data_IF_476955066321
#
_entry.id   IF_476955066321
#
_cell.length_a   1.000
_cell.length_b   1.000
_cell.length_c   1.000
_cell.angle_alpha   90.00
_cell.angle_beta   90.00
_cell.angle_gamma   90.00
#
_symmetry.space_group_name_H-M   'P 1'
#
loop_
_entity.id
_entity.type
_entity.pdbx_description
1 polymer ?
#
# COMPACT_ATOMS: atom_id res chain seq x y z
N UNK A 1 -3.85 0.44 -18.72
CA UNK A 1 -3.99 1.42 -17.60
C UNK A 1 -4.75 0.42 -16.04
N UNK A 2 -3.62 0.66 -15.17
CA UNK A 2 -4.76 -0.12 -13.91
C UNK A 2 -5.50 1.23 -13.26
N UNK A 3 -6.77 0.73 -13.12
CA UNK A 3 -7.60 1.61 -12.66
C UNK A 3 -8.03 0.83 -11.19
N UNK A 4 -8.86 1.95 -10.23
CA UNK A 4 -9.89 1.62 -8.74
C UNK A 4 -10.30 0.09 -8.95
N UNK A 5 -10.77 -0.21 -10.06
CA UNK A 5 -11.28 -1.86 -9.97
C UNK A 5 -10.31 -3.11 -9.82
N UNK A 6 -9.38 -2.51 -10.21
CA UNK A 6 -7.99 -3.68 -10.28
C UNK A 6 -7.24 -3.65 -8.94
N UNK A 7 -7.60 -2.18 -8.35
CA UNK A 7 -6.51 -2.01 -7.22
C UNK A 7 -8.02 -2.79 -5.73
N UNK A 8 -9.17 -2.48 -6.32
CA UNK A 8 -10.17 -3.11 -5.16
C UNK A 8 -10.20 -4.84 -5.53
N UNK A 9 -9.80 -5.34 -6.30
CA UNK A 9 -10.19 -6.94 -6.48
C UNK A 9 -8.44 -7.32 -5.65
N UNK A 10 -7.12 -6.48 -6.23
CA UNK A 10 -6.28 -7.05 -5.98
C UNK A 10 -6.27 -6.94 -3.66
N UNK A 11 -7.01 -5.67 -3.32
CA UNK A 11 -7.24 -5.95 -2.16
C UNK A 11 -7.96 -6.83 -1.23
N UNK A 12 -9.04 -7.23 -2.18
CA UNK A 12 -9.43 -8.64 -1.69
C UNK A 12 -8.61 -10.08 -1.74
N UNK A 13 -7.77 -10.15 -3.13
CA UNK A 13 -7.25 -11.13 -3.13
C UNK A 13 -6.29 -10.97 -1.82
N UNK A 14 -5.45 -10.21 -1.13
CA UNK A 14 -3.95 -9.84 -0.63
C UNK A 14 -5.57 -9.94 1.20
N UNK A 15 -6.26 -9.61 1.23
CA UNK A 15 -7.35 -9.66 2.63
C UNK A 15 -7.13 -11.17 2.76
N UNK A 16 -8.03 -11.94 1.42
CA UNK A 16 -8.38 -13.14 2.17
C UNK A 16 -7.54 -14.23 2.25
N UNK A 17 -6.32 -14.04 1.25
CA UNK A 17 -4.55 -14.72 1.58
C UNK A 17 -3.92 -14.47 2.73
N UNK A 18 -3.75 -13.59 3.32
CA UNK A 18 -2.51 -13.00 4.03
C UNK A 18 -3.44 -12.16 5.31
N UNK A 19 -4.35 -11.59 5.47
CA UNK A 19 -5.37 -10.98 6.73
C UNK A 19 -6.51 -11.66 6.93
N UNK A 20 -7.02 -12.55 6.58
CA UNK A 20 -8.38 -13.35 6.68
C UNK A 20 -8.08 -13.42 8.40
N UNK A 21 -7.51 -13.21 9.06
CA UNK A 21 -7.62 -13.77 10.30
C UNK A 21 -7.36 -12.36 11.60
N UNK A 22 -8.20 -11.61 10.38
CA UNK A 22 -8.71 -10.13 11.06
C UNK A 22 -9.78 -9.89 10.88
N UNK A 23 -10.66 -9.56 11.63
CA UNK A 23 -11.92 -8.51 11.33
C UNK A 23 -11.59 -6.97 11.13
N UNK A 24 -12.18 -6.86 9.96
CA UNK A 24 -12.13 -4.94 9.34
C UNK A 24 -13.29 -4.83 10.47
N UNK A 25 -12.23 -3.66 11.18
CA UNK A 25 -13.58 -2.92 12.45
C UNK A 25 -13.97 -1.48 11.52
N UNK A 26 -13.97 -1.19 10.29
CA UNK A 26 -14.30 -0.40 9.37
C UNK A 26 -14.37 -0.75 8.05
N UNK A 27 -15.18 0.33 7.10
CA UNK A 27 -14.92 0.09 5.73
C UNK A 27 -13.63 0.35 5.08
N UNK A 28 -12.89 -0.50 4.54
CA UNK A 28 -11.46 -0.35 4.10
C UNK A 28 -11.62 -0.59 2.03
N UNK A 29 -11.22 0.77 2.33
CA UNK A 29 -10.98 1.35 0.49
C UNK A 29 -9.62 1.16 0.28
N UNK A 30 -9.45 0.91 -1.41
CA UNK A 30 -8.21 1.23 -1.73
C UNK A 30 -8.41 2.30 -2.64
N UNK A 31 -7.54 3.13 -3.06
CA UNK A 31 -7.75 3.52 -4.77
C UNK A 31 -6.06 4.57 -5.00
N UNK A 32 -6.09 4.68 -6.62
CA UNK A 32 -4.51 5.60 -6.89
C UNK A 32 -5.17 7.01 -6.17
N UNK A 33 -3.68 7.75 -5.77
CA UNK A 33 -3.51 9.05 -5.45
C UNK A 33 -3.66 9.76 -7.02
N UNK A 34 -2.78 11.00 -6.53
CA UNK A 34 -2.38 11.80 -7.34
C UNK A 34 -0.51 11.03 -7.42
N UNK A 35 -0.23 11.77 -8.48
CA UNK A 35 1.72 10.62 -8.23
C UNK A 35 2.69 11.78 -7.62
N UNK A 36 3.41 11.03 -6.75
CA UNK A 36 3.87 11.82 -5.54
C UNK A 36 5.02 11.35 -5.57
N UNK A 37 6.21 11.85 -5.19
CA UNK A 37 7.50 11.76 -5.57
C UNK A 37 8.18 11.37 -4.23
N UNK A 38 7.38 10.82 -3.14
CA UNK A 38 8.69 10.64 -1.76
C UNK A 38 7.35 9.48 -1.28
N UNK A 39 6.52 9.30 -1.61
CA UNK A 39 5.66 8.21 -0.86
C UNK A 39 5.03 7.12 -1.94
N UNK A 40 5.13 5.56 -1.52
CA UNK A 40 4.86 5.17 -2.51
C UNK A 40 3.00 4.48 -2.23
N UNK A 41 2.68 4.61 -0.75
CA UNK A 41 1.46 4.24 -0.49
C UNK A 41 1.41 5.18 0.66
N UNK A 42 0.11 5.40 1.13
CA UNK A 42 -0.38 5.90 2.70
C UNK A 42 -1.68 5.34 2.76
N UNK A 43 -1.85 5.35 4.37
CA UNK A 43 -3.42 4.82 4.72
C UNK A 43 -3.85 6.16 5.48
N UNK A 44 -5.03 6.21 5.40
CA UNK A 44 -5.70 7.71 6.20
C UNK A 44 -7.15 7.08 6.40
N UNK A 45 -7.20 7.32 7.83
CA UNK A 45 -8.66 7.60 8.39
C UNK A 45 -9.57 8.08 8.49
N UNK A 46 -11.02 8.21 7.71
CA UNK A 46 -12.09 9.43 7.73
C UNK A 46 -12.09 9.99 9.61
N UNK A 47 -12.79 11.55 9.61
CA UNK A 47 -13.10 11.72 11.44
C UNK A 47 -13.70 10.93 11.81
N UNK A 48 -15.04 10.85 11.30
CA UNK A 48 -15.65 9.45 11.89
C UNK A 48 -15.80 8.27 11.98
N UNK A 49 -14.28 8.04 11.59
CA UNK A 49 -13.70 6.46 11.59
C UNK A 49 -14.86 5.61 11.28
N UNK A 50 -15.75 5.56 10.24
CA UNK A 50 -16.52 4.93 9.31
C UNK A 50 -15.50 4.09 8.44
N UNK A 51 -14.18 5.13 7.95
CA UNK A 51 -13.63 4.32 6.66
C UNK A 51 -12.00 4.52 7.02
N UNK A 52 -11.42 3.52 6.30
CA UNK A 52 -9.79 3.58 6.40
C UNK A 52 -9.32 3.55 4.49
N UNK A 53 -8.85 4.52 4.26
CA UNK A 53 -8.70 4.51 2.65
C UNK A 53 -7.32 4.51 2.62
N UNK A 54 -6.63 3.39 1.61
CA UNK A 54 -5.39 3.17 1.07
C UNK A 54 -5.10 3.74 0.17
N UNK A 55 -4.09 4.53 -0.17
CA UNK A 55 -3.62 5.20 -1.19
C UNK A 55 -2.54 4.98 -1.55
N UNK A 56 -2.91 4.25 -2.77
CA UNK A 56 -1.46 3.88 -3.72
C UNK A 56 -1.25 4.95 -4.89
N UNK A 57 0.08 5.22 -4.75
CA UNK A 57 0.35 6.66 -5.85
C UNK A 57 0.15 6.19 -7.18
N UNK A 58 -0.39 7.37 -7.70
CA UNK A 58 -1.13 7.27 -9.33
C UNK A 58 0.17 7.13 -10.44
N UNK A 59 1.69 6.84 -9.93
CA UNK A 59 2.41 6.47 -10.86
C UNK A 59 2.27 4.83 -11.15
N UNK A 60 1.68 4.04 -10.20
CA UNK A 60 1.55 2.48 -10.48
C UNK A 60 0.18 2.27 -11.04
N UNK A 61 -0.30 3.25 -11.89
CA UNK A 61 -1.67 2.93 -13.10
C UNK A 61 -0.64 2.47 -14.07
N UNK A 62 0.60 2.87 -14.43
CA UNK A 62 1.62 2.41 -15.52
C UNK A 62 1.54 0.82 -15.43
N UNK A 63 1.23 0.42 -16.45
CA UNK A 63 1.30 -1.15 -16.12
C UNK A 63 3.09 -1.95 -16.47
N UNK A 64 3.91 -0.50 -17.08
CA UNK A 64 4.97 -1.05 -16.82
C UNK A 64 5.71 -1.03 -15.89
N UNK A 65 5.04 -0.74 -14.25
CA UNK A 65 5.71 -0.99 -13.32
C UNK A 65 5.14 -2.21 -12.69
N UNK A 66 5.91 -3.38 -12.93
CA UNK A 66 5.44 -4.61 -12.47
C UNK A 66 4.46 -4.63 -11.18
N UNK A 67 3.17 -5.82 -11.57
CA UNK A 67 2.42 -5.65 -10.58
C UNK A 67 2.57 -5.96 -8.63
N UNK A 68 3.79 -6.94 -8.76
CA UNK A 68 4.10 -7.12 -7.17
C UNK A 68 4.60 -6.43 -6.79
N UNK A 69 4.97 -5.04 -7.35
CA UNK A 69 5.10 -3.94 -6.34
C UNK A 69 3.61 -3.23 -5.69
N UNK A 70 3.14 -3.16 -6.60
CA UNK A 70 2.14 -2.41 -6.12
C UNK A 70 1.25 -3.26 -4.94
N UNK A 71 1.43 -4.71 -5.44
CA UNK A 71 0.93 -5.64 -4.13
C UNK A 71 2.12 -5.44 -2.93
N UNK A 72 2.65 -5.41 -3.28
CA UNK A 72 3.76 -5.06 -1.90
C UNK A 72 3.61 -3.77 -0.98
N UNK A 73 3.36 -2.66 -1.95
CA UNK A 73 2.99 -1.45 -1.13
C UNK A 73 2.05 -1.51 -0.49
N UNK A 74 0.55 -1.93 -1.19
CA UNK A 74 -0.65 -2.01 -0.96
C UNK A 74 -0.37 -3.17 0.47
N UNK A 75 -0.25 -4.03 0.46
CA UNK A 75 0.55 -5.14 1.73
C UNK A 75 0.65 -4.59 3.03
N UNK A 76 1.90 -3.38 2.52
CA UNK A 76 2.58 -2.80 3.58
C UNK A 76 1.40 -1.82 4.44
N UNK A 77 0.44 -1.34 3.34
CA UNK A 77 -0.24 -0.31 4.09
C UNK A 77 -1.25 -1.04 4.86
N UNK A 78 -1.51 -2.20 4.62
CA UNK A 78 -2.50 -3.14 5.25
C UNK A 78 -1.64 -3.56 6.28
N UNK A 79 -0.49 -3.55 6.85
CA UNK A 79 0.07 -3.81 8.04
C UNK A 79 -0.16 -2.92 8.60
N UNK A 80 -0.24 -1.30 8.36
CA UNK A 80 -0.40 -0.55 9.27
C UNK A 80 -1.72 -0.32 9.74
N UNK A 81 -2.64 -0.72 8.62
CA UNK A 81 -4.09 -1.43 8.97
C UNK A 81 -4.31 -2.16 10.52
N UNK A 82 -3.89 -3.41 10.10
CA UNK A 82 -4.11 -4.15 11.10
C UNK A 82 -3.33 -4.12 12.65
N UNK A 83 -2.05 -3.22 12.31
CA UNK A 83 -1.40 -2.94 14.06
C UNK A 83 -2.34 -1.74 14.58
N UNK A 84 -3.46 -1.06 14.19
CA UNK A 84 -4.12 -0.20 14.23
C UNK A 84 -3.94 1.26 14.15
N UNK A 85 -3.12 1.56 13.12
CA UNK A 85 -2.78 2.52 12.42
C UNK A 85 -3.59 3.21 11.50
N UNK A 86 -4.35 4.22 11.68
CA UNK A 86 -5.14 4.94 10.66
C UNK A 86 -6.19 3.86 10.38
N UNK A 87 -6.92 3.03 12.23
CA UNK A 87 -7.84 1.87 11.77
C UNK A 87 -8.42 2.34 13.21
N UNK A 88 -9.88 1.86 13.30
CA UNK A 88 -10.77 1.39 14.90
C UNK A 88 -9.97 0.61 15.47
N UNK A 89 -8.92 -0.34 15.09
CA UNK A 89 -8.48 -1.52 15.94
C UNK A 89 -7.58 -0.98 16.99
N UNK A 90 -7.33 -1.81 18.16
CA UNK A 90 -6.22 -1.44 19.22
C UNK A 90 -4.98 -1.50 18.39
N UNK A 91 -3.98 -0.38 18.77
CA UNK A 91 -3.04 -0.08 18.54
C UNK A 91 -1.98 -0.90 19.00
N UNK A 92 -1.30 -1.76 18.70
CA UNK A 92 -0.35 -2.86 18.96
C UNK A 92 0.87 -2.22 19.19
N UNK A 93 1.44 -1.31 18.22
CA UNK A 93 2.62 -0.94 18.66
C UNK A 93 2.34 0.98 18.65
N UNK A 94 3.59 0.92 19.46
CA UNK A 94 3.87 2.95 19.91
C UNK A 94 4.27 3.60 18.15
N UNK A 95 4.71 2.82 17.54
CA UNK A 95 5.53 3.37 16.17
C UNK A 95 5.20 2.49 15.34
N UNK A 96 4.88 2.79 14.01
CA UNK A 96 4.58 1.67 12.85
C UNK A 96 6.24 0.84 12.29
N UNK A 97 7.22 1.45 12.19
CA UNK A 97 8.15 0.61 11.89
C UNK A 97 9.27 0.50 12.44
N UNK A 98 9.55 1.36 14.24
CA UNK A 98 10.76 1.12 15.27
C UNK A 98 10.40 -0.56 14.92
N UNK A 99 11.51 -0.96 15.05
CA UNK A 99 12.17 -2.15 15.51
C UNK A 99 11.88 -3.55 14.24
N UNK A 100 11.16 -2.56 13.34
CA UNK A 100 11.21 -3.74 12.10
C UNK A 100 9.83 -4.27 11.84
N UNK A 101 9.42 -3.69 13.06
CA UNK A 101 7.57 -4.15 13.18
C UNK A 101 6.57 -4.10 12.13
N UNK A 102 6.76 -3.82 11.12
CA UNK A 102 5.98 -3.85 9.57
C UNK A 102 6.51 -4.71 8.98
N UNK A 103 8.30 -5.29 9.12
CA UNK A 103 8.90 -6.20 8.36
C UNK A 103 8.57 -7.45 9.04
N UNK A 104 8.53 -7.40 10.18
CA UNK A 104 8.24 -8.45 10.95
C UNK A 104 6.77 -9.60 10.60
N UNK A 105 5.81 -8.38 11.00
CA UNK A 105 4.42 -8.62 10.31
C UNK A 105 4.35 -9.77 8.79
N UNK A 106 4.89 -8.93 7.69
CA UNK A 106 4.76 -9.08 6.66
C UNK A 106 5.57 -10.46 6.77
N UNK A 107 6.77 -10.68 6.79
CA UNK A 107 7.67 -12.00 6.90
C UNK A 107 6.61 -12.73 7.61
N UNK A 108 5.89 -12.76 8.82
CA UNK A 108 4.85 -13.50 9.58
C UNK A 108 3.71 -14.26 8.57
N UNK A 109 3.33 -12.94 8.07
CA UNK A 109 2.08 -13.44 7.13
C UNK A 109 2.43 -14.13 5.64
N UNK A 110 4.32 -15.08 5.83
CA UNK A 110 4.38 -15.42 3.91
C UNK A 110 4.68 -14.33 2.68
N UNK A 111 4.42 -12.58 3.50
CA UNK A 111 4.53 -11.67 2.52
C UNK A 111 6.37 -11.03 2.42
N UNK A 112 7.12 -12.48 2.09
CA UNK A 112 8.89 -12.14 2.38
C UNK A 112 9.07 -11.55 0.98
N UNK A 113 8.88 -12.50 -0.03
CA UNK A 113 8.85 -12.19 -1.32
C UNK A 113 8.21 -10.44 -1.42
N UNK A 114 7.04 -9.87 -1.63
CA UNK A 114 6.58 -8.52 -1.53
C UNK A 114 7.17 -7.65 -0.85
N UNK A 115 8.47 -7.64 0.49
CA UNK A 115 8.62 -6.93 1.37
C UNK A 115 9.96 -6.80 0.55
N UNK A 116 10.42 -7.79 -0.09
CA UNK A 116 11.86 -7.70 -0.70
C UNK A 116 11.81 -7.21 -2.05
N UNK A 117 11.23 -6.75 -2.77
CA UNK A 117 10.47 -6.31 -3.86
C UNK A 117 10.33 -4.79 -3.79
N UNK A 118 9.62 -4.66 -2.47
CA UNK A 118 9.41 -3.33 -2.59
C UNK A 118 10.43 -2.28 -1.90
N UNK A 119 11.35 -3.26 -1.39
CA UNK A 119 12.62 -2.51 -0.80
C UNK A 119 13.35 -2.93 -1.99
N UNK A 120 13.59 -3.62 -2.75
CA UNK A 120 14.36 -3.57 -3.75
C UNK A 120 14.22 -2.27 -4.99
N UNK A 121 12.84 -2.27 -5.30
CA UNK A 121 12.41 -1.41 -6.19
C UNK A 121 12.09 0.27 -6.07
N UNK A 122 12.17 0.49 -4.29
CA UNK A 122 12.33 1.79 -3.92
C UNK A 122 13.97 2.43 -3.79
N UNK A 123 14.64 1.38 -3.81
CA UNK A 123 16.23 1.81 -3.99
C UNK A 123 16.55 2.04 -5.12
N UNK A 124 16.15 1.69 -6.21
CA UNK A 124 16.40 1.44 -7.64
C UNK A 124 15.79 2.51 -8.51
N UNK A 125 14.51 2.27 -8.62
CA UNK A 125 13.67 2.77 -9.06
C UNK A 125 12.45 4.00 -9.44
N UNK A 126 12.40 4.50 -7.67
CA UNK A 126 11.23 5.35 -7.47
C UNK A 126 11.60 6.58 -7.71
N UNK A 127 12.63 7.12 -7.17
CA UNK A 127 13.19 8.43 -7.73
C UNK A 127 13.28 8.81 -8.82
N UNK A 128 13.61 7.72 -9.83
CA UNK A 128 13.94 8.10 -11.46
C UNK A 128 12.30 8.11 -12.36
N UNK A 129 11.49 7.10 -11.66
CA UNK A 129 10.37 7.36 -12.26
C UNK A 129 9.32 7.70 -11.60
N UNK A 130 9.36 8.69 -10.96
CA UNK A 130 8.70 9.99 -10.01
C UNK A 130 9.05 11.16 -10.86
N UNK A 131 10.33 11.29 -11.33
CA UNK A 131 10.78 12.21 -11.78
C UNK A 131 10.19 12.33 -13.28
N UNK A 132 10.60 11.40 -14.20
CA UNK A 132 9.76 11.14 -15.16
C UNK A 132 8.61 11.07 -15.77
N UNK A 133 7.56 10.57 -15.03
CA UNK A 133 5.78 10.28 -15.41
C UNK A 133 5.58 11.54 -14.67
N UNK A 134 6.09 12.60 -14.11
CA UNK A 134 5.50 13.45 -13.75
C UNK A 134 5.51 14.71 -15.50
N UNK A 135 6.85 14.46 -15.86
CA UNK A 135 6.68 15.06 -17.36
C UNK A 135 6.17 14.30 -18.81
N UNK A 136 5.86 13.38 -18.15
CA UNK A 136 4.99 12.67 -19.61
C UNK A 136 2.78 12.79 -20.11
N UNK A 137 2.82 14.17 -18.71
CA UNK A 137 1.29 14.44 -19.38
C UNK A 137 0.90 15.62 -20.23
N UNK A 138 2.08 15.97 -20.79
CA UNK A 138 1.74 17.13 -21.81
C UNK A 138 2.25 16.81 -23.22
N UNK A 139 1.59 15.59 -23.72
CA UNK A 139 1.82 15.40 -25.39
C UNK A 139 0.75 14.21 -25.57
N UNK A 140 -0.32 14.87 -25.52
CA UNK A 140 -1.35 14.34 -26.48
C UNK A 140 -2.16 15.37 -26.71
#
# INVERSE_FOLDING_TARGET
>A
MRDNKWLSDLLSDLWDRYFFDVEKGNILEVKFSRVARTRLGSIRMTRDKRKSVVLINGVFKDPLIPAEVVEAVLAHELVHYVHGFCSPLKRQYRHPHRGGVVRNEMIRRGLVHQYRVEKAWTKKSFREIARTHGLFHHFL
#
